data_IF_168802592118
#
_entry.id   IF_168802592118
#
_cell.length_a   1.000
_cell.length_b   1.000
_cell.length_c   1.000
_cell.angle_alpha   90.00
_cell.angle_beta   90.00
_cell.angle_gamma   90.00
#
_symmetry.space_group_name_H-M   'P 1'
#
loop_
_entity.id
_entity.type
_entity.pdbx_description
1 polymer ?
#
# COMPACT_ATOMS: atom_id res chain seq x y z
N UNK A 1 -5.80 13.21 6.91
CA UNK A 1 -5.29 14.03 5.75
C UNK A 1 -5.89 15.55 5.66
N UNK A 2 -7.07 15.10 5.73
CA UNK A 2 -7.95 16.44 5.97
C UNK A 2 -7.92 17.65 6.84
N UNK A 3 -7.47 16.54 7.93
CA UNK A 3 -7.18 17.69 9.02
C UNK A 3 -6.00 18.28 8.75
N UNK A 4 -4.74 17.62 8.76
CA UNK A 4 -3.11 17.61 9.00
C UNK A 4 -3.07 18.81 7.46
N UNK A 5 -3.77 18.64 6.01
CA UNK A 5 -3.53 19.89 5.09
C UNK A 5 -4.30 21.29 5.64
N UNK A 6 -5.56 20.85 6.46
CA UNK A 6 -6.25 22.47 6.71
C UNK A 6 -5.44 22.98 7.91
N UNK A 7 -4.76 22.59 8.59
CA UNK A 7 -4.30 22.72 9.76
C UNK A 7 -2.50 23.53 9.30
N UNK A 8 -1.94 23.34 8.36
CA UNK A 8 -0.98 23.61 7.13
C UNK A 8 -1.14 25.29 7.22
N UNK A 9 -2.06 26.04 7.33
CA UNK A 9 -2.44 27.36 6.77
C UNK A 9 -1.96 27.78 5.65
N UNK A 10 -1.93 26.91 4.73
CA UNK A 10 -1.08 27.24 3.34
C UNK A 10 -1.79 26.30 2.49
N UNK A 11 -2.88 27.70 1.46
CA UNK A 11 -3.32 27.43 0.67
C UNK A 11 -2.97 26.50 -0.48
N UNK A 12 -1.84 27.01 -1.06
CA UNK A 12 -0.98 26.00 -2.29
C UNK A 12 0.12 25.26 -2.02
N UNK A 13 0.87 24.85 -0.89
CA UNK A 13 1.81 24.27 -0.63
C UNK A 13 1.68 23.34 0.84
N UNK A 14 0.41 23.61 1.24
CA UNK A 14 -0.01 22.96 2.76
C UNK A 14 -0.20 21.19 2.77
N UNK A 15 -0.38 21.21 1.41
CA UNK A 15 -0.96 19.48 1.33
C UNK A 15 0.78 18.78 0.99
N UNK A 16 1.64 19.77 0.39
CA UNK A 16 2.97 18.98 0.15
C UNK A 16 3.82 18.67 1.68
N UNK A 17 3.37 19.60 2.30
CA UNK A 17 4.31 20.13 3.88
C UNK A 17 3.58 18.88 4.52
N UNK A 18 2.02 18.76 4.79
CA UNK A 18 1.49 17.62 5.13
C UNK A 18 2.04 16.19 4.76
N UNK A 19 2.56 16.25 3.36
CA UNK A 19 2.95 14.98 2.91
C UNK A 19 4.58 14.72 3.34
N UNK A 20 5.12 16.10 3.52
CA UNK A 20 6.73 15.55 3.98
C UNK A 20 6.84 14.86 5.61
N UNK A 21 5.77 15.61 6.54
CA UNK A 21 5.81 14.35 7.52
C UNK A 21 5.54 13.22 7.61
N UNK A 22 4.29 13.46 7.05
CA UNK A 22 4.20 11.74 6.47
C UNK A 22 5.23 10.89 5.89
N UNK A 23 6.18 11.30 4.93
CA UNK A 23 7.31 10.74 4.55
C UNK A 23 7.63 10.53 5.86
N UNK A 24 8.74 11.51 6.56
CA UNK A 24 9.17 11.48 7.71
C UNK A 24 9.34 10.34 8.94
N UNK A 25 7.23 10.53 8.77
CA UNK A 25 7.35 9.54 9.60
C UNK A 25 6.96 7.96 9.19
N UNK A 26 7.15 8.10 8.09
CA UNK A 26 7.54 6.36 7.60
C UNK A 26 8.77 6.36 7.41
N UNK A 27 9.95 7.13 7.32
CA UNK A 27 11.27 7.06 7.54
C UNK A 27 11.75 6.46 8.72
N UNK A 28 10.95 7.10 9.76
CA UNK A 28 11.00 7.00 11.23
C UNK A 28 10.73 5.64 11.23
N UNK A 29 10.00 5.18 10.98
CA UNK A 29 8.76 3.85 11.47
C UNK A 29 10.05 2.17 10.08
N UNK A 30 10.06 2.78 8.94
CA UNK A 30 10.81 2.10 8.12
C UNK A 30 11.87 1.79 8.52
N UNK A 31 12.34 2.60 9.01
CA UNK A 31 14.42 2.21 9.16
C UNK A 31 14.29 2.05 10.89
N UNK A 32 13.90 2.90 11.67
CA UNK A 32 14.59 2.64 13.54
C UNK A 32 13.37 1.11 13.60
N UNK A 33 12.25 1.35 13.31
CA UNK A 33 11.40 -0.35 13.82
C UNK A 33 12.18 -1.45 13.60
N UNK A 34 12.77 -1.35 12.17
CA UNK A 34 13.47 -2.66 11.74
C UNK A 34 15.09 -3.07 12.20
N UNK A 35 15.78 -1.97 12.32
CA UNK A 35 16.71 -1.74 13.00
C UNK A 35 16.71 -2.02 14.76
N UNK A 36 15.76 -1.70 15.34
CA UNK A 36 15.89 -2.31 16.49
C UNK A 36 15.27 -3.36 16.75
N UNK A 37 14.53 -4.33 16.02
CA UNK A 37 14.13 -5.84 15.42
C UNK A 37 15.52 -6.14 15.52
N UNK A 38 16.26 -6.03 14.45
CA UNK A 38 17.39 -6.49 14.11
C UNK A 38 18.25 -6.27 15.33
N UNK A 39 18.18 -5.47 16.21
CA UNK A 39 19.66 -5.11 17.44
C UNK A 39 18.56 -6.37 18.20
N UNK A 40 17.75 -6.42 18.85
CA UNK A 40 17.02 -7.54 19.38
C UNK A 40 17.14 -8.77 19.39
N UNK A 41 17.21 -9.54 18.13
CA UNK A 41 17.28 -10.37 17.08
C UNK A 41 18.74 -11.19 17.28
N UNK A 42 19.94 -10.19 17.54
CA UNK A 42 20.94 -10.45 17.40
C UNK A 42 21.27 -10.58 15.73
N UNK A 43 21.13 -10.36 14.86
CA UNK A 43 21.13 -10.56 13.60
C UNK A 43 22.46 -10.02 13.32
N UNK A 44 23.00 -11.13 12.13
CA UNK A 44 23.96 -10.86 11.19
C UNK A 44 23.94 -9.54 10.22
N UNK A 45 24.71 -8.86 10.24
CA UNK A 45 24.66 -7.57 9.54
C UNK A 45 25.04 -7.67 8.32
N UNK A 46 24.95 -8.67 7.62
CA UNK A 46 25.40 -9.70 6.33
C UNK A 46 24.24 -9.65 5.42
N UNK A 47 24.36 -8.63 4.15
CA UNK A 47 23.49 -8.15 3.52
C UNK A 47 23.54 -8.82 2.48
N UNK A 48 22.40 -9.88 1.97
CA UNK A 48 22.79 -10.26 0.35
C UNK A 48 22.49 -9.40 -0.65
N UNK A 49 23.57 -8.67 -2.49
CA UNK A 49 22.91 -8.00 -2.80
C UNK A 49 21.99 -7.83 -3.41
N UNK A 50 21.74 -9.19 -3.98
CA UNK A 50 20.65 -9.25 -4.48
C UNK A 50 19.24 -9.00 -3.48
N UNK A 51 18.87 -9.80 -2.32
CA UNK A 51 18.36 -8.76 -1.46
C UNK A 51 17.88 -7.28 -0.74
N UNK A 52 19.13 -7.24 -1.38
CA UNK A 52 19.36 -5.65 -0.90
C UNK A 52 18.21 -4.59 -2.47
N UNK A 53 19.17 -4.86 -3.57
CA UNK A 53 18.19 -4.55 -5.03
C UNK A 53 17.07 -4.98 -4.66
N UNK A 54 16.08 -5.84 -4.44
CA UNK A 54 15.19 -6.34 -4.57
C UNK A 54 13.99 -5.66 -3.71
N UNK A 55 14.80 -5.79 -2.39
CA UNK A 55 14.12 -4.76 -1.75
C UNK A 55 13.70 -3.33 -1.73
N UNK A 56 14.96 -2.63 -2.39
CA UNK A 56 14.91 -1.18 -2.42
C UNK A 56 13.87 -1.42 -3.80
N UNK A 57 13.83 -1.96 -4.79
CA UNK A 57 13.03 -1.75 -5.88
C UNK A 57 11.57 -1.91 -5.60
N UNK A 58 11.65 -2.97 -4.93
CA UNK A 58 10.06 -3.47 -4.57
C UNK A 58 9.63 -2.00 -3.57
N UNK A 59 10.49 -1.48 -2.62
CA UNK A 59 10.14 -0.46 -1.73
C UNK A 59 9.85 1.11 -2.38
N UNK A 60 10.47 1.10 -3.33
CA UNK A 60 10.71 2.69 -4.80
C UNK A 60 9.28 2.22 -4.93
N UNK A 61 8.94 1.03 -5.70
CA UNK A 61 7.46 0.84 -6.40
C UNK A 61 6.55 1.05 -5.08
N UNK A 62 6.52 0.29 -4.27
CA UNK A 62 5.51 0.98 -2.93
C UNK A 62 5.29 2.25 -2.53
N UNK A 63 6.63 3.40 -2.50
CA UNK A 63 6.40 4.70 -2.54
C UNK A 63 6.01 5.44 -3.32
N UNK A 64 5.76 5.22 -5.08
CA UNK A 64 5.10 5.80 -6.02
C UNK A 64 4.02 5.33 -5.75
N UNK A 65 3.20 4.35 -5.68
CA UNK A 65 1.96 3.85 -5.30
C UNK A 65 1.41 4.80 -4.13
N UNK A 66 2.14 4.99 -2.82
CA UNK A 66 1.93 6.16 -1.67
C UNK A 66 1.79 7.22 -2.34
N UNK A 67 2.23 7.64 -2.96
CA UNK A 67 2.75 9.28 -3.65
C UNK A 67 1.33 9.54 -4.59
N UNK A 68 0.85 8.46 -5.51
CA UNK A 68 0.05 8.60 -6.72
C UNK A 68 -1.39 8.20 -6.00
N UNK A 69 -1.38 7.52 -4.70
CA UNK A 69 -2.81 7.67 -3.71
C UNK A 69 -2.84 9.20 -3.26
N UNK A 70 -1.71 9.86 -2.54
CA UNK A 70 -2.21 11.16 -2.33
C UNK A 70 -2.48 12.22 -3.11
N UNK A 71 -1.98 12.10 -4.33
CA UNK A 71 -2.18 12.55 -5.69
C UNK A 71 -3.61 12.65 -5.75
N UNK A 72 -4.58 11.46 -5.65
CA UNK A 72 -5.70 11.11 -6.44
C UNK A 72 -6.58 12.44 -4.84
N UNK A 73 -6.25 12.10 -3.61
CA UNK A 73 -6.59 12.56 -2.69
C UNK A 73 -6.57 14.36 -2.94
N UNK A 74 -5.58 14.57 -3.44
CA UNK A 74 -4.82 15.74 -3.99
C UNK A 74 -6.32 16.66 -5.04
N UNK A 75 -6.57 15.50 -6.08
CA UNK A 75 -7.57 16.23 -7.13
C UNK A 75 -8.80 16.37 -6.77
N UNK A 76 -9.15 15.97 -5.43
CA UNK A 76 -10.47 16.17 -4.88
C UNK A 76 -11.13 14.82 -4.48
N UNK A 77 -10.83 13.64 -4.80
CA UNK A 77 -10.90 12.60 -4.49
C UNK A 77 -11.32 12.42 -2.90
N UNK A 78 -13.19 11.99 -2.90
CA UNK A 78 -13.55 11.54 -1.39
C UNK A 78 -12.69 10.46 -0.72
N UNK A 79 -12.34 10.72 0.16
CA UNK A 79 -11.38 9.83 1.19
C UNK A 79 -11.91 8.34 0.84
N UNK A 80 -13.29 8.25 1.38
CA UNK A 80 -14.27 7.16 2.08
C UNK A 80 -13.42 6.43 0.17
N UNK A 81 -14.01 6.85 -1.27
CA UNK A 81 -13.75 6.62 -2.04
C UNK A 81 -12.59 5.74 -2.37
N UNK A 82 -11.40 6.76 -2.77
CA UNK A 82 -10.12 6.64 -3.13
C UNK A 82 -9.60 5.26 -1.98
N UNK A 83 -9.59 5.38 0.04
CA UNK A 83 -8.89 4.41 0.36
C UNK A 83 -9.84 3.19 -0.21
N UNK A 84 -11.11 2.88 -0.44
CA UNK A 84 -11.96 1.77 -0.54
C UNK A 84 -11.11 1.05 -2.18
N UNK A 85 -11.02 1.67 -2.60
CA UNK A 85 -10.26 1.54 -4.18
C UNK A 85 -9.20 0.64 -3.93
N UNK A 86 -8.52 1.18 -3.14
CA UNK A 86 -6.55 1.27 -3.04
C UNK A 86 -6.61 0.01 -1.81
N UNK A 87 -7.66 -0.15 -1.05
CA UNK A 87 -7.52 -1.08 0.61
C UNK A 87 -8.06 -2.40 -0.22
N UNK A 88 -9.10 -1.82 -1.37
CA UNK A 88 -9.43 -3.41 -1.66
C UNK A 88 -8.80 -4.19 -2.76
N UNK A 89 -8.19 -3.19 -3.41
CA UNK A 89 -7.49 -3.19 -4.71
C UNK A 89 -6.08 -3.73 -5.03
N UNK A 90 -5.48 -3.38 -3.82
CA UNK A 90 -3.85 -4.01 -3.72
C UNK A 90 -3.53 -4.87 -3.25
N UNK A 91 -3.93 -5.73 -1.80
CA UNK A 91 -4.37 -7.20 -1.89
C UNK A 91 -4.80 -7.65 -2.47
N UNK A 92 -6.18 -7.74 -3.29
CA UNK A 92 -6.55 -8.37 -4.49
C UNK A 92 -5.60 -8.85 -5.58
N UNK A 93 -4.59 -7.77 -6.16
CA UNK A 93 -4.04 -8.15 -7.19
C UNK A 93 -2.41 -8.25 -6.65
N UNK A 94 -1.82 -8.32 -4.98
CA UNK A 94 -0.86 -9.13 -4.33
C UNK A 94 -0.96 -10.62 -4.37
N UNK A 95 -2.48 -10.75 -3.62
CA UNK A 95 -3.06 -12.15 -3.75
C UNK A 95 -3.15 -13.16 -4.95
N UNK A 96 -3.90 -12.31 -6.27
CA UNK A 96 -3.81 -12.95 -7.87
C UNK A 96 -2.28 -13.24 -7.68
N UNK A 97 -1.07 -11.68 -8.18
CA UNK A 97 0.27 -11.89 -8.43
C UNK A 97 0.79 -13.24 -7.99
N UNK A 98 0.68 -13.57 -6.46
CA UNK A 98 1.30 -14.38 -5.52
C UNK A 98 0.81 -16.17 -6.06
N UNK A 99 -0.80 -16.44 -6.44
CA UNK A 99 -1.45 -17.52 -6.35
C UNK A 99 -1.01 -17.61 -8.11
N UNK A 100 -0.63 -16.83 -9.19
CA UNK A 100 -0.63 -17.06 -10.26
C UNK A 100 0.63 -16.71 -11.28
N UNK A 101 1.73 -15.92 -10.45
CA UNK A 101 3.03 -15.60 -11.20
C UNK A 101 4.32 -16.15 -10.10
N UNK A 102 4.18 -15.78 -9.16
CA UNK A 102 5.37 -16.20 -7.62
C UNK A 102 5.03 -17.83 -7.22
N UNK A 103 4.10 -18.60 -7.12
CA UNK A 103 3.50 -19.44 -6.83
C UNK A 103 2.55 -20.25 -7.68
N UNK A 104 2.51 -20.06 -8.77
CA UNK A 104 1.99 -21.13 -10.25
C UNK A 104 1.35 -22.48 -9.54
N UNK A 105 -0.21 -22.62 -9.04
CA UNK A 105 -0.49 -23.78 -8.76
C UNK A 105 0.02 -24.86 -9.88
N UNK A 106 0.82 -26.53 -9.04
CA UNK A 106 1.21 -27.38 -10.22
C UNK A 106 0.12 -27.82 -11.17
N UNK A 107 -1.36 -28.10 -11.28
CA UNK A 107 -2.22 -28.45 -11.87
C UNK A 107 -3.19 -27.53 -12.49
N UNK A 108 -2.65 -25.69 -12.19
CA UNK A 108 -3.40 -24.91 -13.56
C UNK A 108 -4.04 -24.29 -12.85
N UNK A 109 -4.94 -23.41 -13.51
CA UNK A 109 -5.94 -22.18 -12.60
C UNK A 109 -7.13 -22.75 -12.14
N UNK A 110 -7.25 -24.42 -12.26
CA UNK A 110 -8.41 -25.17 -11.92
C UNK A 110 -7.82 -25.91 -10.23
N UNK A 111 -6.71 -25.66 -10.13
CA UNK A 111 -6.20 -25.81 -8.50
C UNK A 111 -6.35 -24.84 -7.41
N UNK A 112 -6.82 -23.51 -8.52
CA UNK A 112 -7.44 -22.49 -7.30
C UNK A 112 -8.80 -22.94 -6.65
N UNK A 113 -8.29 -23.00 -5.15
CA UNK A 113 -9.29 -23.14 -4.28
C UNK A 113 -10.61 -21.96 -4.86
N UNK A 114 -11.63 -22.32 -4.93
CA UNK A 114 -13.24 -22.02 -5.44
C UNK A 114 -12.94 -20.27 -4.12
N UNK A 115 -13.00 -20.65 -2.97
CA UNK A 115 -13.20 -19.87 -1.49
C UNK A 115 -12.28 -18.76 -1.87
N UNK A 116 -10.91 -18.85 -2.69
CA UNK A 116 -9.69 -17.70 -2.90
C UNK A 116 -10.79 -16.80 -3.95
N UNK A 117 -11.41 -17.54 -5.13
CA UNK A 117 -11.87 -16.48 -6.30
C UNK A 117 -13.36 -16.07 -6.00
N UNK A 118 -13.91 -16.77 -4.98
CA UNK A 118 -15.26 -16.11 -4.13
C UNK A 118 -14.66 -14.83 -3.52
N UNK A 119 -13.21 -15.03 -2.23
CA UNK A 119 -12.98 -13.76 -2.10
C UNK A 119 -12.59 -12.64 -2.68
N UNK A 120 -12.11 -13.07 -3.86
CA UNK A 120 -11.38 -11.83 -4.81
C UNK A 120 -12.75 -11.34 -5.47
N UNK A 121 -13.88 -12.18 -5.66
CA UNK A 121 -15.22 -11.32 -6.42
C UNK A 121 -15.88 -10.38 -4.98
N UNK A 122 -16.11 -10.80 -3.98
CA UNK A 122 -16.29 -10.51 -3.05
C UNK A 122 -15.78 -9.27 -2.70
N UNK A 123 -14.11 -8.97 -2.55
CA UNK A 123 -13.25 -7.87 -2.24
C UNK A 123 -13.60 -6.71 -3.26
N UNK A 124 -13.62 -7.18 -4.66
CA UNK A 124 -14.14 -6.46 -5.70
C UNK A 124 -15.36 -5.59 -5.79
N UNK A 125 -16.23 -6.34 -5.08
CA UNK A 125 -17.94 -5.80 -4.71
C UNK A 125 -17.67 -4.88 -4.18
N UNK A 126 -16.85 -5.58 -2.83
CA UNK A 126 -17.00 -4.47 -1.46
C UNK A 126 -16.37 -3.38 -1.74
N UNK A 127 -15.38 -3.22 -2.46
CA UNK A 127 -14.94 -1.95 -2.98
C UNK A 127 -15.54 -1.13 -3.61
N UNK A 128 -16.37 -1.77 -4.71
CA UNK A 128 -17.19 -1.03 -5.58
C UNK A 128 -18.42 -0.46 -4.85
N UNK A 129 -19.04 -1.08 -4.02
CA UNK A 129 -20.06 -0.79 -3.48
C UNK A 129 -19.81 0.07 -2.41
N UNK A 130 -18.40 0.46 -1.71
CA UNK A 130 -18.20 1.51 -0.86
C UNK A 130 -18.01 2.72 -2.08
N UNK A 131 -17.59 2.59 -2.62
CA UNK A 131 -17.04 3.65 -3.93
C UNK A 131 -17.53 4.30 -4.47
N UNK A 132 -18.65 3.68 -4.41
CA UNK A 132 -20.43 4.28 -5.54
C UNK A 132 -21.39 4.81 -4.73
N UNK A 133 -21.28 4.08 -3.73
CA UNK A 133 -22.26 4.58 -2.87
C UNK A 133 -21.53 5.39 -1.17
N UNK A 134 -20.64 6.10 -1.39
CA UNK A 134 -20.05 7.20 -0.54
C UNK A 134 -21.27 7.95 0.45
N UNK A 135 -21.01 7.65 1.86
CA UNK A 135 -21.67 8.31 2.66
C UNK A 135 -21.87 10.04 2.39
N UNK A 136 -23.17 10.39 2.17
CA UNK A 136 -23.45 12.23 1.94
C UNK A 136 -22.88 13.29 3.40
#
# INVERSE_FOLDING_TARGET
MHIGTKEMGDPVNGRFKAFLFIGLAYFIIAVVAPIVVLVINKAEWQFTSKGVVYSTLAGMVGAIGAFCLQLALFKGGPPTSVASIIFAGAPMVNAIAAALVFNPPKNGLAAVKWQFILGVVLAAAGGYMVSAFPPK
#
